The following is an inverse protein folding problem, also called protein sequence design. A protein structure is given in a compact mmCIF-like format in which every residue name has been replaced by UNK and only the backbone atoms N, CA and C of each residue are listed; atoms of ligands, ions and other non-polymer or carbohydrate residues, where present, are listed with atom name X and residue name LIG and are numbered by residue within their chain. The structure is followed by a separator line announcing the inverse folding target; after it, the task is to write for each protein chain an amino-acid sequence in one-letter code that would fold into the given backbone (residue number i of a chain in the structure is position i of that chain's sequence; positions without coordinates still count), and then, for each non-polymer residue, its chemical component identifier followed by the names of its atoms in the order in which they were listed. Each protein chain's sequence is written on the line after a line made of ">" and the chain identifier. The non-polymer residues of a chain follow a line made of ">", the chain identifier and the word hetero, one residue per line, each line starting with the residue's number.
data_IF_915789681729
#
_entry.id   IF_915789681729
#
_cell.length_a   1.000
_cell.length_b   1.000
_cell.length_c   1.000
_cell.angle_alpha   90.00
_cell.angle_beta   90.00
_cell.angle_gamma   90.00
#
_symmetry.space_group_name_H-M   'P 1'
#
loop_
_entity.id
_entity.type
_entity.pdbx_description
1 polymer ?
#
# COMPACT_ATOMS: atom_id res chain seq x y z
N UNK A 1 -17.29 -6.62 -30.00
CA UNK A 1 -16.91 -5.22 -29.47
C UNK A 1 -16.27 -6.22 -28.44
N UNK A 2 -14.95 -6.92 -28.50
CA UNK A 2 -15.00 -7.57 -27.12
C UNK A 2 -14.36 -6.68 -26.23
N UNK A 3 -15.24 -6.82 -25.20
CA UNK A 3 -14.27 -5.96 -23.72
C UNK A 3 -13.04 -6.63 -22.96
N UNK A 4 -12.34 -5.92 -23.36
CA UNK A 4 -11.20 -6.55 -22.41
C UNK A 4 -11.51 -6.48 -21.32
N UNK A 5 -11.59 -7.92 -20.61
CA UNK A 5 -11.77 -7.60 -19.06
C UNK A 5 -13.11 -8.80 -18.42
N UNK A 6 -12.53 -9.65 -17.40
CA UNK A 6 -13.98 -10.25 -17.27
C UNK A 6 -14.16 -10.09 -15.80
N UNK A 7 -15.27 -10.19 -15.84
CA UNK A 7 -15.77 -9.56 -14.25
C UNK A 7 -15.36 -9.90 -12.90
N UNK A 8 -15.02 -11.68 -13.31
CA UNK A 8 -14.51 -12.69 -11.92
C UNK A 8 -12.49 -12.26 -11.56
N UNK A 9 -12.42 -11.73 -12.89
CA UNK A 9 -11.01 -11.45 -12.64
C UNK A 9 -10.43 -10.48 -11.88
N UNK A 10 -11.25 -9.93 -11.47
CA UNK A 10 -10.88 -9.04 -10.23
C UNK A 10 -10.85 -9.39 -8.98
N UNK A 11 -11.97 -10.35 -8.97
CA UNK A 11 -12.47 -11.28 -7.43
C UNK A 11 -10.64 -12.17 -7.43
N UNK A 12 -10.66 -12.78 -8.96
CA UNK A 12 -9.44 -13.88 -8.44
C UNK A 12 -8.61 -13.10 -8.41
N UNK A 13 -7.52 -12.39 -8.48
CA UNK A 13 -6.55 -11.45 -8.04
C UNK A 13 -6.83 -10.67 -6.68
N UNK A 14 -7.47 -10.65 -6.35
CA UNK A 14 -8.11 -10.36 -4.86
C UNK A 14 -7.39 -11.37 -3.75
N UNK A 15 -8.49 -12.93 -4.56
CA UNK A 15 -8.34 -13.57 -3.54
C UNK A 15 -6.67 -13.81 -3.63
N UNK A 16 -5.99 -14.22 -4.58
CA UNK A 16 -4.60 -14.36 -4.92
C UNK A 16 -3.84 -13.78 -4.12
N UNK A 17 -3.94 -12.22 -4.00
CA UNK A 17 -3.36 -11.40 -3.52
C UNK A 17 -3.58 -11.38 -1.89
N UNK A 18 -4.97 -11.88 -1.69
CA UNK A 18 -4.96 -12.43 0.35
C UNK A 18 -3.94 -13.63 0.24
N UNK A 19 -4.16 -14.85 -0.90
CA UNK A 19 -3.30 -15.62 -0.70
C UNK A 19 -1.65 -15.25 -0.32
N UNK A 20 -0.94 -14.63 -1.13
CA UNK A 20 -0.19 -14.10 -1.41
C UNK A 20 0.50 -13.95 0.27
N UNK A 21 -0.49 -12.79 0.39
CA UNK A 21 -0.08 -11.58 1.99
C UNK A 21 -0.29 -12.66 2.43
N UNK A 22 -0.80 -13.73 2.85
CA UNK A 22 -1.19 -14.73 3.74
C UNK A 22 -0.01 -15.04 3.77
N UNK A 23 0.57 -15.91 2.85
CA UNK A 23 1.75 -17.16 2.73
C UNK A 23 3.32 -16.40 3.05
N UNK A 24 3.30 -14.91 2.25
CA UNK A 24 4.37 -14.05 2.67
C UNK A 24 4.53 -13.86 4.56
N UNK A 25 3.54 -13.40 4.91
CA UNK A 25 3.31 -12.96 6.27
C UNK A 25 3.59 -14.65 7.01
N UNK A 26 3.13 -15.37 6.79
CA UNK A 26 3.64 -16.60 7.23
C UNK A 26 5.14 -17.05 7.62
N UNK A 27 5.88 -16.69 6.08
CA UNK A 27 7.17 -17.00 5.94
C UNK A 27 7.60 -16.13 6.70
N UNK A 28 7.81 -14.71 6.61
CA UNK A 28 8.62 -13.89 6.65
C UNK A 28 8.47 -13.53 8.47
N UNK A 29 7.10 -14.06 9.00
CA UNK A 29 7.20 -13.74 10.49
C UNK A 29 7.79 -15.81 11.37
N UNK A 30 7.74 -16.76 10.56
CA UNK A 30 8.43 -18.02 11.16
C UNK A 30 9.69 -17.77 10.58
N UNK A 31 10.19 -17.41 9.44
CA UNK A 31 11.44 -17.87 9.34
C UNK A 31 12.39 -16.02 9.19
N UNK A 32 12.33 -15.04 8.56
CA UNK A 32 12.74 -14.52 8.35
C UNK A 32 12.54 -13.07 9.51
N UNK A 33 12.33 -12.90 10.01
CA UNK A 33 11.54 -11.91 11.61
C UNK A 33 12.12 -11.94 12.62
N UNK A 34 13.18 -11.40 13.35
CA UNK A 34 13.02 -12.22 14.56
C UNK A 34 11.99 -12.36 15.70
N UNK A 35 11.95 -13.05 16.38
CA UNK A 35 10.52 -13.10 17.38
C UNK A 35 10.58 -11.34 18.42
N UNK A 36 11.33 -11.33 18.86
CA UNK A 36 12.01 -9.62 19.56
C UNK A 36 11.06 -8.62 18.83
N UNK A 37 10.99 -8.49 17.22
CA UNK A 37 10.24 -7.71 16.81
C UNK A 37 8.85 -8.21 15.90
N UNK A 38 8.38 -9.20 16.79
CA UNK A 38 7.10 -9.35 16.34
C UNK A 38 6.14 -8.87 17.66
N UNK A 39 4.83 -8.17 16.72
CA UNK A 39 4.11 -7.76 17.58
C UNK A 39 3.47 -8.52 19.33
N UNK A 40 3.43 -9.33 18.72
CA UNK A 40 2.67 -10.45 19.59
C UNK A 40 3.36 -10.55 20.99
N UNK A 41 4.98 -10.36 20.77
CA UNK A 41 5.38 -9.92 21.94
C UNK A 41 5.93 -8.99 22.28
N UNK A 42 5.37 -7.97 22.22
CA UNK A 42 5.04 -6.34 22.35
C UNK A 42 4.35 -5.84 22.71
N UNK A 43 3.44 -6.19 22.22
CA UNK A 43 1.58 -5.55 22.57
C UNK A 43 1.15 -6.50 23.88
N UNK A 44 0.39 -5.97 24.54
CA UNK A 44 -0.22 -6.96 26.03
C UNK A 44 -2.02 -7.57 25.20
N UNK A 45 -2.37 -7.32 24.17
CA UNK A 45 -3.37 -8.12 23.49
C UNK A 45 -2.68 -7.84 21.72
N UNK A 46 -2.35 -8.73 21.46
CA UNK A 46 -2.30 -9.02 19.98
C UNK A 46 -3.40 -9.30 19.37
N UNK A 47 -4.46 -9.94 19.61
CA UNK A 47 -5.52 -9.83 19.34
C UNK A 47 -6.32 -8.57 18.84
N UNK A 48 -6.74 -7.52 19.96
CA UNK A 48 -7.01 -6.54 20.17
C UNK A 48 -6.21 -5.57 18.73
N UNK A 49 -5.13 -5.93 18.63
CA UNK A 49 -3.95 -4.88 17.81
C UNK A 49 -4.67 -5.68 16.69
N UNK A 50 -4.33 -6.29 15.88
CA UNK A 50 -4.93 -6.91 14.63
C UNK A 50 -6.37 -6.28 14.10
N UNK A 51 -7.03 -6.42 14.98
CA UNK A 51 -8.63 -5.66 14.70
C UNK A 51 -8.31 -4.35 15.07
N UNK A 52 -7.61 -3.85 15.68
CA UNK A 52 -8.08 -2.65 14.98
C UNK A 52 -6.95 -2.11 14.13
N UNK A 53 -5.78 -2.38 13.72
CA UNK A 53 -5.40 -2.50 12.37
C UNK A 53 -6.06 -2.68 11.32
N UNK A 54 -6.95 -3.59 11.27
CA UNK A 54 -7.28 -4.28 10.19
C UNK A 54 -8.78 -3.13 10.31
N UNK A 55 -9.61 -2.92 11.27
CA UNK A 55 -10.97 -2.14 11.53
C UNK A 55 -10.18 -0.67 10.67
N UNK A 56 -9.03 -0.08 11.09
CA UNK A 56 -8.38 0.98 10.25
C UNK A 56 -8.37 1.02 9.12
N UNK A 57 -7.83 -0.04 8.76
CA UNK A 57 -7.43 -0.21 7.08
C UNK A 57 -8.71 -0.44 6.48
N UNK A 58 -9.91 -0.69 6.81
CA UNK A 58 -10.98 -1.03 6.28
C UNK A 58 -12.21 0.58 6.03
N UNK A 59 -11.70 0.80 7.22
CA UNK A 59 -12.45 2.04 7.27
C UNK A 59 -11.82 3.47 6.27
N UNK A 60 -10.10 3.47 6.58
CA UNK A 60 -9.69 4.27 5.69
C UNK A 60 -10.04 3.82 4.14
N UNK A 61 -9.93 2.82 3.86
CA UNK A 61 -9.90 2.45 2.46
C UNK A 61 -10.89 2.86 2.00
N UNK A 62 -12.61 2.97 2.79
CA UNK A 62 -13.96 3.60 2.32
C UNK A 62 -13.79 4.59 2.10
N UNK A 63 -13.19 5.50 3.44
CA UNK A 63 -13.84 6.47 3.69
C UNK A 63 -12.94 7.39 2.13
N UNK A 64 -11.77 7.18 2.22
CA UNK A 64 -10.77 7.54 1.23
C UNK A 64 -10.91 7.16 -0.09
N UNK A 65 -11.25 6.33 -0.24
CA UNK A 65 -11.99 5.48 -1.79
C UNK A 65 -13.65 6.08 -1.87
N UNK A 66 -14.32 6.32 -1.05
CA UNK A 66 -15.66 7.05 -1.66
C UNK A 66 -15.36 8.41 -1.75
N UNK A 67 -14.77 9.55 -1.04
CA UNK A 67 -13.85 10.39 -1.01
C UNK A 67 -13.48 10.86 -2.50
N UNK A 68 -12.61 10.12 -2.80
CA UNK A 68 -12.39 10.09 -4.19
C UNK A 68 -13.21 10.04 -5.47
N UNK A 69 -13.89 9.03 -5.04
CA UNK A 69 -15.20 8.88 -6.16
C UNK A 69 -16.18 10.34 -6.16
N UNK A 70 -16.65 10.66 -4.86
CA UNK A 70 -17.50 11.47 -5.19
C UNK A 70 -16.81 13.23 -5.47
N UNK A 71 -15.51 13.51 -5.05
CA UNK A 71 -14.83 14.48 -5.92
C UNK A 71 -14.38 14.16 -7.36
N UNK A 72 -14.36 12.59 -7.99
CA UNK A 72 -14.41 12.77 -9.30
C UNK A 72 -15.75 12.55 -10.21
N UNK A 73 -16.85 13.23 -9.06
CA UNK A 73 -18.56 12.92 -9.74
C UNK A 73 -18.87 11.83 -9.87
N UNK A 74 -18.44 10.75 -9.32
CA UNK A 74 -19.07 9.45 -9.02
C UNK A 74 -19.50 9.05 -7.59
N UNK A 75 -20.96 8.71 -7.51
CA UNK A 75 -21.77 8.70 -6.77
C UNK A 75 -21.43 6.97 -6.42
N UNK A 76 -20.62 6.40 -5.96
CA UNK A 76 -20.21 4.96 -5.74
C UNK A 76 -19.42 4.66 -4.50
N UNK A 77 -19.87 4.21 -3.76
CA UNK A 77 -18.66 3.23 -2.57
C UNK A 77 -17.35 2.75 -3.24
N UNK A 78 -16.45 3.54 -2.87
CA UNK A 78 -15.09 3.18 -3.28
C UNK A 78 -13.85 2.55 -2.16
N UNK A 79 -13.44 1.91 -2.59
CA UNK A 79 -12.19 1.70 -1.39
C UNK A 79 -10.75 1.84 -2.10
N UNK A 80 -10.04 2.24 -1.31
CA UNK A 80 -8.72 3.06 -1.26
C UNK A 80 -7.31 1.94 -0.94
N UNK A 81 -6.20 1.35 -1.78
CA UNK A 81 -5.34 0.99 -0.65
C UNK A 81 -4.33 1.94 -0.05
N UNK A 82 -4.48 3.61 -0.91
CA UNK A 82 -4.18 4.25 -0.03
C UNK A 82 -4.59 4.79 1.35
N UNK A 83 -5.93 4.86 1.16
CA UNK A 83 -6.90 4.97 2.13
C UNK A 83 -6.40 4.05 3.38
N UNK A 84 -6.39 2.41 3.22
CA UNK A 84 -6.14 1.35 3.91
C UNK A 84 -4.93 1.52 4.45
N UNK A 85 -3.96 2.07 4.09
CA UNK A 85 -2.93 1.53 4.67
C UNK A 85 -2.66 3.40 5.52
N UNK A 86 -3.57 4.07 5.63
CA UNK A 86 -3.45 5.99 6.08
C UNK A 86 -4.30 5.60 7.17
N UNK A 87 -5.12 4.55 7.50
CA UNK A 87 -6.18 4.47 8.30
C UNK A 87 -5.52 3.38 9.37
N UNK A 88 -4.58 2.19 8.84
CA UNK A 88 -4.18 1.46 9.38
C UNK A 88 -3.57 1.93 10.81
N UNK A 89 -2.31 2.71 9.51
CA UNK A 89 -1.80 3.73 10.49
C UNK A 89 -2.19 4.32 11.44
N UNK A 90 -2.81 4.94 11.25
CA UNK A 90 -3.72 5.62 12.25
C UNK A 90 -4.62 5.44 13.65
N UNK A 91 -5.16 3.93 13.20
CA UNK A 91 -5.60 3.31 14.21
C UNK A 91 -4.63 3.01 15.33
N UNK A 92 -3.31 2.28 14.21
CA UNK A 92 -1.90 1.77 15.09
C UNK A 92 -1.31 2.68 15.86
N UNK A 93 -0.99 3.43 15.88
CA UNK A 93 -0.39 4.72 16.51
C UNK A 93 -1.41 5.11 17.55
N UNK A 94 -2.96 5.80 17.04
CA UNK A 94 -3.71 5.68 18.57
C UNK A 94 -3.24 4.77 19.38
N UNK A 95 -3.81 3.28 18.91
CA UNK A 95 -3.99 2.09 20.08
C UNK A 95 -2.28 2.54 20.55
N UNK A 96 -1.05 2.52 20.25
CA UNK A 96 0.20 2.20 20.32
C UNK A 96 -0.12 3.29 21.78
N UNK A 97 -0.58 5.08 21.30
CA UNK A 97 -0.74 6.11 22.18
C UNK A 97 -1.28 5.80 23.35
N UNK A 98 -2.16 4.96 23.23
CA UNK A 98 -3.70 4.53 24.69
C UNK A 98 -2.76 3.38 25.63
N UNK A 99 -1.98 2.76 24.77
CA UNK A 99 -1.44 0.93 25.60
C UNK A 99 0.07 1.62 25.76
N UNK A 100 0.90 2.49 25.37
CA UNK A 100 2.20 2.82 25.55
C UNK A 100 3.21 2.42 24.77
N UNK A 101 2.77 1.48 23.79
CA UNK A 101 3.74 0.46 22.84
C UNK A 101 4.21 1.86 22.26
N UNK A 102 5.54 1.54 22.56
CA UNK A 102 6.96 2.31 21.47
C UNK A 102 7.75 1.38 20.69
N UNK A 103 8.04 2.46 19.71
CA UNK A 103 8.77 1.90 18.58
C UNK A 103 7.95 1.16 17.76
N UNK A 104 8.42 0.67 16.39
CA UNK A 104 8.14 0.14 15.26
C UNK A 104 7.24 -1.01 15.60
N UNK A 105 5.68 -1.25 15.22
CA UNK A 105 5.11 -2.86 15.19
C UNK A 105 4.68 -3.15 13.93
N UNK A 106 5.27 -2.34 12.73
CA UNK A 106 4.58 -2.51 10.92
C UNK A 106 5.60 -3.55 10.47
N UNK A 107 6.62 -4.06 10.99
CA UNK A 107 7.81 -4.39 9.89
C UNK A 107 6.67 -5.91 9.52
N UNK A 108 6.13 -6.75 10.16
CA UNK A 108 5.96 -7.90 9.81
C UNK A 108 4.39 -7.53 8.54
N UNK A 109 4.02 -6.08 8.51
CA UNK A 109 3.29 -6.20 7.34
C UNK A 109 4.01 -5.74 5.82
N UNK A 110 5.31 -5.43 6.35
CA UNK A 110 5.83 -4.64 5.39
C UNK A 110 5.83 -5.50 3.79
N UNK A 111 6.23 -6.99 3.90
CA UNK A 111 6.64 -7.81 2.62
C UNK A 111 5.62 -8.57 2.27
N UNK A 112 4.44 -8.76 3.34
CA UNK A 112 3.13 -9.03 2.96
C UNK A 112 2.27 -7.17 1.96
N UNK A 113 1.99 -6.21 2.70
CA UNK A 113 1.84 -5.41 2.03
C UNK A 113 2.41 -5.14 0.48
N UNK A 114 3.70 -5.28 0.81
CA UNK A 114 4.26 -5.43 -0.95
C UNK A 114 3.39 -6.26 -1.65
N UNK A 115 3.41 -7.47 -1.66
CA UNK A 115 2.95 -8.28 -2.38
C UNK A 115 1.55 -8.28 -2.76
N UNK A 116 0.90 -8.17 -1.42
CA UNK A 116 -0.56 -7.75 -1.55
C UNK A 116 -1.00 -6.91 -3.17
N UNK A 117 -0.03 -5.63 -2.90
CA UNK A 117 -0.22 -4.36 -3.98
C UNK A 117 0.60 -4.79 -5.20
N UNK A 118 1.32 -5.66 -5.52
CA UNK A 118 2.36 -6.42 -6.51
C UNK A 118 1.22 -7.17 -7.09
N UNK A 119 0.45 -8.15 -6.66
CA UNK A 119 -0.40 -9.07 -7.31
C UNK A 119 -1.87 -8.10 -7.64
N UNK A 120 -2.54 -7.65 -6.20
CA UNK A 120 -3.68 -7.20 -6.49
C UNK A 120 -3.62 -6.23 -7.62
N UNK A 121 -2.68 -5.41 -8.26
CA UNK A 121 -2.59 -4.10 -9.42
C UNK A 121 -2.46 -5.32 -10.64
N UNK A 122 -2.15 -6.56 -10.72
CA UNK A 122 -2.69 -7.01 -11.96
C UNK A 122 -3.58 -7.33 -12.62
N UNK A 123 -4.75 -7.45 -10.90
CA UNK A 123 -6.07 -7.99 -11.30
C UNK A 123 -6.87 -6.55 -11.57
N UNK A 124 -6.67 -5.45 -11.37
CA UNK A 124 -6.78 -4.43 -11.90
C UNK A 124 -6.67 -4.29 -13.08
N UNK A 125 -5.09 -4.35 -13.63
CA UNK A 125 -4.65 -4.40 -14.97
C UNK A 125 -6.05 -4.69 -16.05
N UNK A 126 -5.77 -6.64 -15.49
CA UNK A 126 -6.76 -7.80 -16.65
C UNK A 126 -8.32 -7.17 -16.49
N UNK A 127 -8.50 -6.53 -15.40
CA UNK A 127 -10.26 -5.92 -15.19
C UNK A 127 -10.51 -4.63 -16.10
N UNK A 128 -9.45 -4.33 -16.90
CA UNK A 128 -9.59 -3.06 -17.66
C UNK A 128 -10.17 -1.82 -17.43
N UNK A 129 -10.69 -1.22 -18.38
CA UNK A 129 -11.83 -0.14 -17.77
C UNK A 129 -12.85 0.02 -16.91
N UNK A 130 -13.36 -1.15 -16.50
CA UNK A 130 -14.19 -1.52 -15.34
C UNK A 130 -13.75 -1.69 -14.14
N UNK A 131 -12.40 -1.09 -14.12
CA UNK A 131 -12.00 -1.22 -12.88
C UNK A 131 -11.44 0.13 -12.15
N UNK A 132 -11.52 1.07 -13.07
CA UNK A 132 -11.87 2.82 -12.81
C UNK A 132 -10.13 3.04 -12.35
N UNK A 133 -9.01 2.34 -12.80
CA UNK A 133 -8.06 2.47 -12.51
C UNK A 133 -6.77 2.71 -13.56
N UNK A 134 -7.13 2.58 -14.49
CA UNK A 134 -6.46 2.99 -15.91
C UNK A 134 -6.25 4.37 -15.82
N UNK A 135 -5.17 4.26 -16.83
CA UNK A 135 -4.34 5.61 -16.87
C UNK A 135 -4.62 6.92 -17.78
N UNK A 136 -4.34 7.94 -18.07
CA UNK A 136 -4.49 8.84 -18.67
C UNK A 136 -3.92 8.35 -20.40
N UNK A 137 -4.68 8.76 -21.63
CA UNK A 137 -3.87 8.49 -22.75
C UNK A 137 -2.81 9.09 -23.21
N UNK A 138 -1.85 8.31 -23.89
CA UNK A 138 -0.79 8.23 -24.03
C UNK A 138 -0.26 8.23 -25.77
N UNK A 139 0.65 8.54 -25.87
CA UNK A 139 1.83 7.74 -27.10
C UNK A 139 3.02 7.07 -27.15
N UNK A 140 2.82 6.81 -26.01
CA UNK A 140 4.02 5.67 -25.57
C UNK A 140 4.75 4.78 -26.26
N UNK A 141 5.63 3.77 -26.21
CA UNK A 141 5.44 2.79 -27.22
C UNK A 141 5.09 1.26 -26.39
N UNK A 142 5.14 1.25 -25.08
CA UNK A 142 4.21 0.41 -24.33
C UNK A 142 3.12 1.14 -23.74
N UNK A 143 2.19 1.92 -24.57
CA UNK A 143 0.89 2.28 -24.22
C UNK A 143 -0.16 1.12 -24.67
N UNK A 144 -0.69 0.95 -23.68
CA UNK A 144 -1.82 -0.35 -23.52
C UNK A 144 -3.63 0.09 -24.03
N UNK A 145 -4.24 -0.66 -24.75
CA UNK A 145 -5.49 -0.32 -25.34
C UNK A 145 -6.03 -1.09 -24.69
N UNK A 146 -7.41 -0.71 -23.58
CA UNK A 146 -8.09 -1.76 -22.76
C UNK A 146 -9.57 -1.87 -23.41
N UNK A 147 -9.34 -1.31 -25.20
CA UNK A 147 -10.86 -2.20 -25.60
C UNK A 147 -11.31 -0.80 -26.52
N UNK A 148 -10.81 0.37 -26.06
CA UNK A 148 -11.71 1.20 -26.50
C UNK A 148 -10.96 2.09 -27.56
N UNK A 149 -9.84 1.54 -28.19
CA UNK A 149 -8.69 2.45 -29.40
C UNK A 149 -8.43 3.05 -28.87
N UNK A 150 -7.53 3.28 -27.63
CA UNK A 150 -6.89 4.54 -26.76
C UNK A 150 -5.83 4.37 -25.95
N UNK A 151 -4.57 4.52 -26.97
CA UNK A 151 -3.41 3.86 -25.60
C UNK A 151 -3.63 4.70 -24.42
N UNK A 152 -2.75 3.87 -23.55
CA UNK A 152 -2.96 4.61 -21.66
C UNK A 152 -1.59 4.26 -21.59
N UNK A 153 -1.31 4.93 -20.45
CA UNK A 153 -0.25 4.16 -18.89
C UNK A 153 -0.78 3.17 -18.85
N UNK A 154 0.11 1.95 -18.88
CA UNK A 154 -0.40 1.17 -17.91
C UNK A 154 -0.24 1.67 -16.55
N UNK A 155 -0.57 2.33 -15.66
CA UNK A 155 -0.07 2.65 -14.53
C UNK A 155 -0.13 1.23 -13.54
N UNK A 156 -1.16 0.35 -13.44
CA UNK A 156 -1.29 -0.89 -12.59
C UNK A 156 0.08 -1.96 -12.90
N UNK A 157 0.40 -1.52 -13.82
CA UNK A 157 2.04 -2.24 -14.25
C UNK A 157 2.77 -1.09 -13.62
N UNK A 158 2.87 -0.10 -13.63
CA UNK A 158 4.20 0.41 -12.70
C UNK A 158 3.73 0.39 -11.35
N UNK A 159 2.43 0.50 -10.38
CA UNK A 159 2.02 0.03 -9.71
C UNK A 159 2.74 -1.31 -9.15
N UNK A 160 2.69 -2.52 -9.74
CA UNK A 160 2.76 -3.55 -9.87
C UNK A 160 4.24 -3.73 -9.46
N UNK A 161 4.82 -3.42 -10.57
CA UNK A 161 6.09 -3.55 -10.91
C UNK A 161 7.51 -2.52 -9.52
N UNK A 162 6.83 -1.82 -9.16
CA UNK A 162 7.25 -0.72 -7.89
C UNK A 162 7.32 -1.67 -6.72
N UNK A 163 6.21 -2.21 -6.39
CA UNK A 163 5.78 -2.73 -5.55
C UNK A 163 6.60 -4.44 -5.41
N UNK A 164 6.60 -4.97 -6.36
CA UNK A 164 7.12 -6.25 -6.59
C UNK A 164 9.06 -6.04 -6.41
N UNK A 165 9.91 -5.02 -6.54
CA UNK A 165 10.47 -4.68 -6.52
C UNK A 165 11.29 -4.32 -5.07
N UNK A 166 10.27 -3.67 -4.50
CA UNK A 166 10.57 -3.36 -2.50
C UNK A 166 10.48 -5.02 -1.95
N UNK A 167 9.25 -5.57 -2.61
CA UNK A 167 9.28 -6.77 -2.15
C UNK A 167 10.52 -7.62 -2.43
N UNK A 168 11.37 -7.73 -3.52
CA UNK A 168 12.57 -8.40 -3.96
C UNK A 168 13.76 -7.72 -2.47
N UNK A 169 13.82 -6.89 -2.35
CA UNK A 169 14.51 -6.19 -1.71
C UNK A 169 14.26 -6.09 -0.05
N UNK A 170 13.20 -6.01 0.63
CA UNK A 170 12.59 -6.80 1.58
C UNK A 170 13.36 -7.95 1.91
N UNK A 171 13.12 -8.48 1.51
CA UNK A 171 12.76 -9.88 0.96
C UNK A 171 15.05 -10.67 1.47
N UNK A 172 15.43 -10.14 0.59
CA UNK A 172 17.13 -10.01 0.25
C UNK A 172 17.64 -9.76 2.23
N UNK A 173 16.80 -7.98 2.34
CA UNK A 173 17.64 -7.46 3.15
C UNK A 173 16.85 -8.65 4.71
N UNK A 174 15.59 -9.27 4.91
CA UNK A 174 15.91 -10.01 5.98
C UNK A 174 16.06 -11.49 5.45
N UNK A 175 16.52 -11.97 5.05
CA UNK A 175 17.47 -12.54 4.86
C UNK A 175 19.15 -12.07 5.18
N UNK A 176 19.29 -11.55 4.94
CA UNK A 176 20.66 -10.79 5.36
C UNK A 176 21.15 -10.45 6.66
N UNK A 177 19.60 -10.27 7.58
CA UNK A 177 19.75 -9.91 8.76
C UNK A 177 20.29 -8.61 8.91
N UNK A 178 19.45 -7.67 8.02
CA UNK A 178 20.19 -6.24 8.01
C UNK A 178 19.46 -5.47 8.76
N UNK A 179 19.98 -5.04 9.95
CA UNK A 179 19.79 -4.32 11.58
C UNK A 179 18.70 -3.08 10.97
N UNK A 180 19.30 -2.33 10.15
CA UNK A 180 18.72 -0.92 9.77
C UNK A 180 16.94 -1.42 8.87
N UNK A 181 17.09 -2.36 8.07
CA UNK A 181 15.57 -2.65 7.63
C UNK A 181 14.85 -3.64 8.29
N UNK A 182 15.28 -4.37 9.46
CA UNK A 182 14.46 -4.74 10.46
C UNK A 182 13.91 -3.94 11.52
N UNK A 183 14.63 -3.01 11.92
CA UNK A 183 14.40 -1.69 12.45
C UNK A 183 13.26 -0.87 11.37
N UNK A 184 13.66 -0.85 10.10
CA UNK A 184 13.03 0.56 9.35
C UNK A 184 11.92 0.38 8.47
N UNK A 185 12.36 -0.95 7.83
CA UNK A 185 11.48 -1.63 6.94
C UNK A 185 9.89 -1.30 6.60
N UNK A 186 9.22 -1.05 7.37
CA UNK A 186 7.44 -1.22 7.54
C UNK A 186 7.81 0.40 7.19
N UNK A 187 8.70 1.80 7.34
CA UNK A 187 8.30 3.09 7.19
C UNK A 187 9.19 3.30 5.66
N UNK A 188 10.43 2.01 5.53
CA UNK A 188 10.73 2.33 3.91
C UNK A 188 9.35 1.74 2.82
N UNK A 189 8.47 0.60 3.47
CA UNK A 189 7.92 0.09 2.54
C UNK A 189 6.43 1.49 2.35
N UNK A 190 6.21 2.16 3.06
CA UNK A 190 5.48 2.79 3.50
C UNK A 190 5.66 4.33 2.84
N UNK A 191 6.75 4.28 3.02
CA UNK A 191 7.36 5.81 2.11
C UNK A 191 7.59 5.36 0.83
N UNK A 192 8.41 4.26 -0.04
CA UNK A 192 8.45 3.84 -0.87
C UNK A 192 6.92 3.78 -2.08
N UNK A 193 5.92 2.76 -1.49
CA UNK A 193 4.57 3.17 -1.52
C UNK A 193 3.83 4.60 -1.46
N UNK A 194 4.00 5.54 -1.10
CA UNK A 194 3.29 6.85 -0.66
C UNK A 194 4.44 7.70 -1.98
N UNK A 195 5.74 7.41 -2.36
CA UNK A 195 6.95 8.27 -2.81
C UNK A 195 5.95 7.73 -4.60
N UNK A 196 6.11 6.51 -5.12
CA UNK A 196 5.54 5.66 -6.10
C UNK A 196 4.51 6.05 -6.49
N UNK A 197 3.05 6.09 -5.83
CA UNK A 197 2.09 6.25 -5.83
C UNK A 197 1.71 7.63 -5.72
N UNK A 198 2.62 8.81 -5.37
CA UNK A 198 2.14 10.28 -5.95
C UNK A 198 2.87 10.19 -7.15
N UNK A 199 3.56 9.97 -7.76
CA UNK A 199 4.23 9.65 -9.35
C UNK A 199 3.14 9.37 -9.73
N UNK A 200 2.64 8.47 -9.17
CA UNK A 200 1.61 7.73 -10.59
C UNK A 200 0.16 8.48 -10.68
N UNK A 201 0.09 8.90 -9.86
CA UNK A 201 -1.43 9.83 -9.39
C UNK A 201 -1.55 10.85 -10.30
N UNK A 202 0.03 11.15 -10.91
CA UNK A 202 -0.27 12.03 -11.98
C UNK A 202 -1.16 11.74 -13.61
N UNK A 203 -0.70 10.71 -13.34
CA UNK A 203 -1.06 9.57 -14.74
C UNK A 203 -2.44 8.84 -14.60
N UNK A 204 -3.38 9.98 -13.48
CA UNK A 204 -4.43 9.18 -13.29
C UNK A 204 -6.08 10.34 -13.83
N UNK A 205 -7.04 10.22 -14.23
CA UNK A 205 -8.05 10.86 -14.44
C UNK A 205 -8.66 11.29 -13.60
N UNK A 206 -8.20 11.36 -12.29
CA UNK A 206 -9.01 11.77 -10.98
C UNK A 206 -9.30 13.00 -10.99
N UNK A 207 -10.47 14.01 -9.59
CA UNK A 207 -10.16 15.32 -9.71
C UNK A 207 -9.46 15.93 -9.03
N UNK A 208 -8.65 17.25 -9.86
CA UNK A 208 -7.86 17.62 -8.87
C UNK A 208 -8.14 18.95 -7.76
N UNK A 209 -7.83 18.65 -6.94
CA UNK A 209 -8.06 19.75 -5.62
C UNK A 209 -7.78 20.83 -5.71
N UNK A 210 -6.26 21.26 -5.79
CA UNK A 210 -5.43 22.18 -5.81
C UNK A 210 -4.18 22.12 -6.73
N UNK A 211 -3.65 22.98 -8.39
CA UNK A 211 -3.33 22.86 -8.82
C UNK A 211 -3.41 21.28 -9.55
N UNK A 212 -1.84 20.62 -9.92
CA UNK A 212 -2.29 19.41 -10.41
C UNK A 212 -2.47 18.17 -9.26
N UNK A 213 -2.63 18.27 -8.27
CA UNK A 213 -2.88 17.92 -6.84
C UNK A 213 -4.12 16.86 -6.59
N UNK A 214 -4.41 15.92 -6.62
CA UNK A 214 -5.89 15.35 -6.07
C UNK A 214 -5.66 15.31 -4.81
N UNK A 215 -6.43 14.28 -3.81
CA UNK A 215 -7.14 13.65 -2.89
C UNK A 215 -5.66 12.98 -2.38
N UNK A 216 -5.25 11.92 -3.67
CA UNK A 216 -4.50 10.61 -3.16
C UNK A 216 -2.83 11.31 -3.01
N UNK A 217 -2.72 12.58 -4.10
CA UNK A 217 -1.61 12.86 -4.06
C UNK A 217 -1.22 13.87 -2.42
N UNK A 218 -2.14 14.13 -1.62
CA UNK A 218 -1.88 14.59 -0.10
C UNK A 218 -1.75 13.68 0.61
N UNK A 219 -2.94 12.76 0.46
CA UNK A 219 -2.51 11.34 1.75
C UNK A 219 -1.20 10.76 1.46
N UNK A 220 -0.85 10.33 0.10
CA UNK A 220 0.75 9.65 -0.33
C UNK A 220 1.82 10.73 0.39
N UNK A 221 1.88 12.00 -0.09
CA UNK A 221 2.84 13.18 0.80
C UNK A 221 2.64 12.71 2.13
N UNK A 222 1.55 13.06 2.62
CA UNK A 222 1.71 12.43 4.49
C UNK A 222 2.23 11.54 4.52
N UNK A 223 2.02 10.23 3.81
CA UNK A 223 2.78 8.55 4.27
C UNK A 223 4.13 9.28 4.13
N UNK A 224 4.57 9.39 3.12
CA UNK A 224 6.43 9.96 3.03
C UNK A 224 6.98 10.86 4.25
N UNK A 225 6.07 11.58 4.70
CA UNK A 225 6.92 12.45 5.64
C UNK A 225 6.24 11.51 6.64
N UNK A 226 5.20 11.44 7.05
CA UNK A 226 5.20 10.06 8.12
C UNK A 226 6.71 9.19 8.26
N UNK A 227 6.63 8.40 7.03
CA UNK A 227 8.19 7.78 7.22
C UNK A 227 9.37 8.05 7.63
N UNK A 228 9.36 8.87 6.64
CA UNK A 228 10.72 10.25 7.44
C UNK A 228 11.27 10.64 8.76
N UNK A 229 9.86 11.10 8.90
CA UNK A 229 10.06 11.55 10.27
C UNK A 229 10.38 9.95 11.57
N UNK A 230 9.28 9.24 11.20
CA UNK A 230 9.80 8.11 11.96
C UNK A 230 11.19 7.23 11.55
N UNK A 231 11.58 7.28 10.62
CA UNK A 231 13.09 6.67 10.61
C UNK A 231 14.05 7.75 11.32
N UNK A 232 13.64 9.16 11.20
CA UNK A 232 14.84 10.25 11.96
C UNK A 232 15.11 10.48 13.58
N UNK A 233 13.26 9.75 13.93
CA UNK A 233 13.23 9.82 15.12
C UNK A 233 14.12 8.18 15.96
N UNK A 234 13.76 7.48 15.34
CA UNK A 234 14.68 5.92 15.10
C UNK A 234 15.94 6.18 15.76
N UNK A 235 16.84 7.25 14.77
CA UNK A 235 17.82 7.03 14.54
C UNK A 235 18.35 7.87 15.56
N UNK A 236 18.32 9.48 15.93
CA UNK A 236 18.29 10.10 16.87
C UNK A 236 18.26 9.37 18.63
N UNK A 237 17.72 8.41 18.82
CA UNK A 237 17.49 7.48 20.05
C UNK A 237 18.44 7.06 20.28
N UNK A 238 19.59 6.66 19.32
CA UNK A 238 21.00 5.81 19.24
C UNK A 238 21.80 6.21 19.35
N UNK A 239 22.49 7.99 19.18
CA UNK A 239 23.07 8.96 19.52
C UNK A 239 23.20 9.75 21.02
N UNK A 240 22.24 9.26 21.88
CA UNK A 240 22.04 9.67 23.18
C UNK A 240 22.32 8.91 24.15
N UNK A 241 23.08 7.59 23.31
CA UNK A 241 23.10 6.60 24.81
C UNK A 241 24.92 6.53 24.90
#
# INVERSE_FOLDING_TARGET
>A
MSYFGLPYIHAVFDVTAWLASMTVFWWTTRHLIPAEALPANRVAHPGLYAVTAGAGALCGAMFFGTANALLSGLHALGFSMVGGIAGAIAAVEAFKRFTGVKGSTGIVFAAPFAATVAVGRLGCFFSGLADFTYGTPTGVPWAVDFGDGIGRHPVQLYESLAMAAIFVVLIQRFIARDRFWLKNGFYLTVGWYGLQRFVWEFFKPYATLAGPFNLFHLVCLALVLYAGVMIRRGSRACTTA
#
